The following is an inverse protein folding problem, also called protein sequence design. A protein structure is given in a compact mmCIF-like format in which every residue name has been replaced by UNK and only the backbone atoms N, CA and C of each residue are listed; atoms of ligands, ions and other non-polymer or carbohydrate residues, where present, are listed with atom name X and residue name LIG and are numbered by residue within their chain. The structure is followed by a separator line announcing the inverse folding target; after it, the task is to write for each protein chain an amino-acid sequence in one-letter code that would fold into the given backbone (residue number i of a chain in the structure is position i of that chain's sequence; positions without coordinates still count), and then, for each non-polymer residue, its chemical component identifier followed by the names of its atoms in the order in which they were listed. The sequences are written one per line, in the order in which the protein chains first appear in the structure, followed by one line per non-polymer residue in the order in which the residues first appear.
data_IF_195078543329
#
_entry.id   IF_195078543329
#
_cell.length_a   1.000
_cell.length_b   1.000
_cell.length_c   1.000
_cell.angle_alpha   90.00
_cell.angle_beta   90.00
_cell.angle_gamma   90.00
#
_symmetry.space_group_name_H-M   'P 1'
#
loop_
_entity.id
_entity.type
_entity.pdbx_description
1 polymer ?
#
# COMPACT_ATOMS: atom_id res chain seq x y z
N UNK A 1 24.50 25.73 -18.37
CA UNK A 1 23.24 25.82 -18.12
C UNK A 1 22.51 24.37 -18.17
N UNK A 2 23.64 23.08 -17.66
CA UNK A 2 22.92 21.56 -17.69
C UNK A 2 22.98 21.38 -15.96
N UNK A 3 23.20 22.31 -15.19
CA UNK A 3 22.74 22.08 -13.84
C UNK A 3 21.55 22.57 -12.98
N UNK A 4 20.78 22.90 -13.82
CA UNK A 4 19.20 23.20 -13.65
C UNK A 4 18.14 22.09 -13.29
N UNK A 5 18.82 21.70 -15.20
CA UNK A 5 17.49 20.31 -15.06
C UNK A 5 17.44 19.02 -14.27
N UNK A 6 18.61 18.68 -13.52
CA UNK A 6 18.81 17.41 -12.45
C UNK A 6 17.98 18.35 -11.44
N UNK A 7 17.93 19.34 -10.30
CA UNK A 7 17.56 19.52 -9.31
C UNK A 7 15.91 19.67 -9.50
N UNK A 8 15.61 19.84 -10.81
CA UNK A 8 13.61 19.45 -10.97
C UNK A 8 13.01 18.49 -10.72
N UNK A 9 13.99 17.46 -11.57
CA UNK A 9 14.12 16.23 -11.06
C UNK A 9 13.84 15.64 -9.93
N UNK A 10 14.47 15.50 -8.92
CA UNK A 10 14.70 15.19 -7.27
C UNK A 10 13.61 15.98 -6.86
N UNK A 11 13.15 16.72 -7.17
CA UNK A 11 12.09 17.52 -6.43
C UNK A 11 10.98 16.71 -6.66
N UNK A 12 10.46 16.95 -7.90
CA UNK A 12 9.28 15.85 -8.59
C UNK A 12 9.45 14.13 -7.69
N UNK A 13 10.15 13.65 -7.76
CA UNK A 13 10.49 12.30 -7.14
C UNK A 13 9.92 12.17 -5.64
N UNK A 14 10.71 13.21 -5.11
CA UNK A 14 10.53 13.33 -3.19
C UNK A 14 8.79 13.89 -3.12
N UNK A 15 8.04 14.91 -4.16
CA UNK A 15 6.52 15.12 -3.82
C UNK A 15 5.94 13.98 -4.42
N UNK A 16 6.33 13.06 -5.51
CA UNK A 16 5.30 11.35 -5.30
C UNK A 16 5.37 10.92 -4.08
N UNK A 17 6.47 11.04 -3.23
CA UNK A 17 6.39 9.91 -2.04
C UNK A 17 5.39 10.64 -0.79
N UNK A 18 4.82 11.84 -0.85
CA UNK A 18 4.07 12.71 0.16
C UNK A 18 2.95 12.78 -0.48
N UNK A 19 2.16 11.75 -1.02
CA UNK A 19 0.38 11.75 -0.61
C UNK A 19 0.49 11.48 0.64
N UNK A 20 0.26 12.77 1.01
CA UNK A 20 -0.93 13.40 2.57
C UNK A 20 -2.14 12.69 1.42
N UNK A 21 -2.90 11.56 1.92
CA UNK A 21 -4.16 11.36 1.78
C UNK A 21 -4.39 12.24 2.72
N UNK A 22 -5.51 13.41 3.24
CA UNK A 22 -5.58 14.30 3.75
C UNK A 22 -6.90 13.54 4.76
N UNK A 23 -7.42 12.18 4.06
CA UNK A 23 -8.10 11.29 4.37
C UNK A 23 -8.39 11.03 6.18
N UNK A 24 -7.17 11.42 6.92
CA UNK A 24 -6.94 10.83 8.70
C UNK A 24 -6.91 12.19 8.67
N UNK A 25 -7.68 12.92 9.68
CA UNK A 25 -7.04 13.70 10.50
C UNK A 25 -7.44 13.76 12.05
N UNK A 26 -7.31 12.23 12.32
CA UNK A 26 -7.58 11.50 13.61
C UNK A 26 -6.41 10.64 14.68
N UNK A 27 -6.04 10.75 15.34
CA UNK A 27 -4.99 10.04 16.38
C UNK A 27 -5.59 8.52 15.68
N UNK A 28 -5.33 7.74 15.51
CA UNK A 28 -5.61 6.48 15.51
C UNK A 28 -5.19 5.64 16.69
N UNK A 29 -6.11 5.61 17.50
CA UNK A 29 -5.43 4.30 18.26
C UNK A 29 -5.48 2.97 17.57
N UNK A 30 -5.27 2.24 18.16
CA UNK A 30 -4.63 0.83 17.62
C UNK A 30 -5.87 -0.01 17.79
N UNK A 31 -7.00 0.18 18.79
CA UNK A 31 -8.24 -0.60 18.69
C UNK A 31 -8.83 -0.05 17.19
N UNK A 32 -8.64 1.27 16.93
CA UNK A 32 -9.30 1.48 15.50
C UNK A 32 -9.30 1.01 14.58
N UNK A 33 -7.69 0.78 14.27
CA UNK A 33 -7.18 0.09 13.35
C UNK A 33 -7.61 -0.82 12.40
N UNK A 34 -8.36 -2.11 13.30
CA UNK A 34 -8.66 -3.06 13.49
C UNK A 34 -10.87 -2.53 13.06
N UNK A 35 -10.97 -2.02 13.48
CA UNK A 35 -12.53 -1.44 13.79
C UNK A 35 -12.74 -1.20 11.79
N UNK A 36 -12.85 -2.03 11.26
CA UNK A 36 -13.03 -2.03 9.69
C UNK A 36 -14.55 -2.36 9.96
N UNK A 37 -15.17 -1.85 8.94
CA UNK A 37 -16.70 -2.16 8.65
C UNK A 37 -17.05 -3.16 8.18
N UNK A 38 -17.80 -4.32 8.38
CA UNK A 38 -17.72 -5.08 7.59
C UNK A 38 -17.68 -5.22 5.70
N UNK A 39 -16.67 -6.15 5.55
CA UNK A 39 -16.23 -6.01 3.96
C UNK A 39 -16.31 -7.52 3.85
N UNK A 40 -16.48 -8.06 2.19
CA UNK A 40 -16.34 -9.32 1.70
C UNK A 40 -15.05 -9.66 2.56
N UNK A 41 -13.72 -8.38 1.89
CA UNK A 41 -12.45 -8.94 2.63
C UNK A 41 -12.41 -9.00 4.04
N UNK A 42 -12.93 -8.73 4.88
CA UNK A 42 -12.97 -9.12 6.27
C UNK A 42 -13.78 -10.05 6.35
N UNK A 43 -14.62 -10.21 6.03
CA UNK A 43 -15.41 -11.45 6.39
C UNK A 43 -15.00 -13.22 5.72
N UNK A 44 -13.94 -12.71 4.65
CA UNK A 44 -13.48 -13.83 4.43
C UNK A 44 -12.13 -14.39 5.26
N UNK A 45 -11.55 -13.24 5.56
CA UNK A 45 -10.16 -13.05 6.37
C UNK A 45 -10.68 -13.24 7.80
N UNK A 46 -11.70 -13.63 8.32
CA UNK A 46 -11.94 -13.32 9.82
C UNK A 46 -11.35 -14.38 10.68
N UNK A 47 -10.99 -15.41 9.90
CA UNK A 47 -10.44 -16.54 10.94
C UNK A 47 -8.30 -16.27 11.54
N UNK A 48 -8.16 -15.80 10.59
CA UNK A 48 -7.06 -14.72 10.10
C UNK A 48 -6.87 -13.70 11.27
N UNK A 49 -8.06 -12.66 10.96
CA UNK A 49 -7.72 -11.60 12.04
C UNK A 49 -8.60 -11.10 13.28
N UNK A 50 -9.54 -12.20 13.37
CA UNK A 50 -9.97 -12.36 14.87
C UNK A 50 -8.44 -12.37 15.49
N UNK A 51 -7.40 -13.57 15.98
CA UNK A 51 -6.70 -13.50 16.75
C UNK A 51 -5.70 -12.21 16.90
N UNK A 52 -5.45 -11.78 15.95
CA UNK A 52 -4.93 -10.34 15.69
C UNK A 52 -5.71 -9.34 16.68
N UNK A 53 -6.98 -9.15 16.49
CA UNK A 53 -7.87 -8.46 16.92
C UNK A 53 -7.36 -8.51 18.15
N UNK A 54 -7.84 -9.84 19.15
CA UNK A 54 -7.87 -10.21 20.20
C UNK A 54 -6.38 -9.92 20.94
N UNK A 55 -5.58 -9.88 20.19
CA UNK A 55 -4.17 -9.20 20.59
C UNK A 55 -4.00 -8.29 20.77
N UNK A 56 -4.46 -7.34 19.81
CA UNK A 56 -4.15 -5.69 20.01
C UNK A 56 -5.26 -5.60 21.23
N UNK A 57 -6.68 -6.07 21.52
CA UNK A 57 -7.22 -5.41 21.99
C UNK A 57 -6.61 -5.78 23.58
N UNK A 58 -6.07 -7.15 23.80
CA UNK A 58 -5.66 -7.45 25.18
C UNK A 58 -4.64 -6.82 25.50
N UNK A 59 -3.56 -6.16 24.37
CA UNK A 59 -2.66 -5.21 24.63
C UNK A 59 -2.48 -4.16 25.37
N UNK A 60 -4.13 -3.24 24.58
CA UNK A 60 -4.65 -2.08 24.92
C UNK A 60 -3.42 -0.78 24.38
N UNK A 61 -2.97 0.30 25.24
CA UNK A 61 -1.89 1.20 24.65
C UNK A 61 -1.04 0.78 25.27
N UNK A 62 -0.52 -0.42 25.78
CA UNK A 62 0.81 -0.89 25.89
C UNK A 62 1.32 -1.33 24.45
N UNK A 63 2.57 -0.31 23.92
CA UNK A 63 3.29 -0.63 22.78
C UNK A 63 4.25 -1.64 22.98
N UNK A 64 4.85 -2.06 24.03
CA UNK A 64 5.39 -3.55 24.15
C UNK A 64 4.77 -4.18 23.56
N UNK A 65 3.83 -4.53 24.43
CA UNK A 65 2.90 -5.83 23.78
C UNK A 65 2.30 -5.46 22.15
N UNK A 66 1.83 -4.42 21.80
CA UNK A 66 1.44 -4.38 20.16
C UNK A 66 2.67 -4.56 19.51
N UNK A 67 3.65 -4.13 20.16
CA UNK A 67 5.25 -4.45 18.88
C UNK A 67 5.66 -5.84 19.29
N UNK A 68 5.12 -6.28 20.02
CA UNK A 68 5.50 -7.99 19.82
C UNK A 68 5.88 -8.63 18.51
N UNK A 69 6.98 -9.22 18.17
CA UNK A 69 7.07 -9.84 16.32
C UNK A 69 5.78 -10.97 16.70
N UNK A 70 5.32 -11.30 17.28
CA UNK A 70 3.83 -12.58 17.21
C UNK A 70 2.73 -11.62 17.25
N UNK A 71 2.61 -10.13 17.27
CA UNK A 71 1.49 -9.22 17.09
C UNK A 71 1.43 -8.82 15.75
N UNK A 72 2.84 -8.46 15.48
CA UNK A 72 3.44 -7.67 13.76
C UNK A 72 3.12 -8.93 12.66
N UNK A 73 3.37 -10.22 12.84
CA UNK A 73 3.20 -11.16 11.93
C UNK A 73 1.86 -11.56 12.09
N UNK A 74 1.26 -11.44 12.98
CA UNK A 74 -0.48 -11.98 13.39
C UNK A 74 -1.18 -11.16 12.62
N UNK A 75 -0.64 -9.73 12.62
CA UNK A 75 -0.96 -8.65 11.73
C UNK A 75 -0.92 -8.19 10.40
N UNK A 76 0.17 -8.77 9.77
CA UNK A 76 0.70 -9.01 8.68
C UNK A 76 -0.10 -10.14 7.62
N UNK A 77 -0.35 -11.06 8.65
CA UNK A 77 -1.40 -12.19 7.85
C UNK A 77 -2.63 -11.91 7.79
N UNK A 78 -3.17 -10.76 9.08
CA UNK A 78 -4.48 -10.74 8.09
C UNK A 78 -4.55 -9.50 6.96
N UNK A 79 -3.27 -8.28 7.23
CA UNK A 79 -3.75 -7.53 6.17
C UNK A 79 -3.32 -8.40 4.73
N UNK A 80 -2.41 -9.56 4.61
CA UNK A 80 -2.37 -10.20 3.69
C UNK A 80 -3.81 -10.45 2.89
N UNK A 81 -4.02 -11.70 3.92
CA UNK A 81 -5.29 -12.33 3.48
C UNK A 81 -6.59 -10.98 2.76
N UNK A 82 -6.27 -10.15 3.36
CA UNK A 82 -7.43 -8.81 3.49
C UNK A 82 -7.08 -8.19 1.81
N UNK A 83 -5.87 -7.96 1.68
CA UNK A 83 -5.42 -7.66 0.31
C UNK A 83 -5.58 -8.61 -1.06
N UNK A 84 -5.05 -10.14 -0.69
CA UNK A 84 -5.35 -11.09 -1.43
C UNK A 84 -6.73 -11.16 -1.84
N UNK A 85 -7.71 -11.27 -0.91
CA UNK A 85 -9.35 -11.14 -0.93
C UNK A 85 -9.96 -10.13 -1.97
N UNK A 86 -8.63 -8.79 -2.02
CA UNK A 86 -9.58 -7.73 -2.79
C UNK A 86 -9.00 -8.18 -4.32
N UNK A 87 -7.62 -8.66 -4.08
CA UNK A 87 -7.06 -8.71 -5.37
C UNK A 87 -8.26 -10.28 -6.10
N UNK A 88 -8.67 -10.92 -5.71
CA UNK A 88 -8.76 -12.19 -6.52
C UNK A 88 -10.15 -11.60 -6.63
N UNK A 89 -11.32 -11.27 -5.69
CA UNK A 89 -12.84 -10.08 -6.23
C UNK A 89 -12.64 -9.15 -6.95
N UNK A 90 -11.02 -8.79 -7.56
CA UNK A 90 -11.18 -7.48 -8.68
C UNK A 90 -12.45 -6.26 -7.87
N UNK A 91 -12.32 -6.06 -6.63
CA UNK A 91 -12.92 -4.84 -6.13
C UNK A 91 -11.63 -4.02 -6.07
N UNK A 92 -12.33 -2.76 -5.99
CA UNK A 92 -12.01 -1.43 -4.78
C UNK A 92 -12.00 -1.77 -3.72
N UNK A 93 -10.58 -1.42 -2.72
CA UNK A 93 -10.24 -1.45 -1.43
C UNK A 93 -11.61 -0.26 -0.73
N UNK A 94 -12.56 -0.45 -0.53
CA UNK A 94 -13.60 0.23 0.18
C UNK A 94 -13.20 1.13 0.98
N UNK A 95 -11.93 1.13 1.79
CA UNK A 95 -11.18 1.13 3.00
C UNK A 95 -9.72 1.18 2.40
N UNK A 96 -9.60 3.12 2.92
CA UNK A 96 -7.72 2.36 2.85
C UNK A 96 -7.38 2.07 3.38
N UNK A 97 -7.92 1.31 4.74
CA UNK A 97 -6.96 1.10 5.89
C UNK A 97 -6.28 -0.98 5.15
N UNK A 98 -7.49 -1.44 4.71
CA UNK A 98 -7.92 -3.24 4.37
C UNK A 98 -6.78 -3.17 3.18
N UNK A 99 -5.75 -4.12 3.93
CA UNK A 99 -4.80 -4.58 3.05
C UNK A 99 -3.76 -3.53 2.26
N UNK A 100 -3.41 -2.75 3.57
CA UNK A 100 -2.43 -1.17 3.06
C UNK A 100 -1.00 -1.12 3.67
N UNK A 101 -0.24 -0.88 2.77
CA UNK A 101 1.07 -1.34 3.05
C UNK A 101 1.38 -0.26 4.01
N UNK A 102 0.63 1.42 3.91
CA UNK A 102 0.67 2.49 4.33
C UNK A 102 0.41 2.42 5.98
N UNK A 103 -1.12 1.45 5.98
CA UNK A 103 -1.01 0.89 7.47
C UNK A 103 -0.04 0.36 7.92
N UNK A 104 0.92 -0.39 7.66
CA UNK A 104 1.94 -1.29 8.33
C UNK A 104 3.12 -0.59 8.53
N UNK A 105 3.60 -0.02 7.77
CA UNK A 105 4.71 1.12 7.61
C UNK A 105 4.23 2.08 8.89
N UNK A 106 3.13 2.93 8.75
CA UNK A 106 2.82 3.29 9.76
C UNK A 106 2.99 2.93 11.89
N UNK A 107 2.43 1.39 11.50
CA UNK A 107 2.43 0.63 12.65
C UNK A 107 3.70 0.30 12.94
N UNK A 108 5.17 -0.11 11.75
CA UNK A 108 6.27 0.12 12.34
C UNK A 108 7.20 1.16 12.74
N UNK A 109 6.67 2.75 12.28
CA UNK A 109 7.03 4.02 12.72
C UNK A 109 6.54 4.02 14.07
N UNK A 110 5.11 3.84 14.34
CA UNK A 110 4.67 3.66 15.59
C UNK A 110 5.79 2.90 16.97
N UNK A 111 5.55 1.80 16.18
CA UNK A 111 6.18 0.97 17.31
C UNK A 111 8.36 1.54 16.94
N UNK A 112 8.79 1.64 16.34
CA UNK A 112 10.15 2.34 16.21
C UNK A 112 10.37 3.84 17.29
N UNK A 113 9.10 4.53 17.54
CA UNK A 113 9.03 5.60 18.01
C UNK A 113 8.91 5.25 19.75
N UNK A 114 8.07 4.27 19.75
CA UNK A 114 8.19 3.35 21.16
C UNK A 114 9.48 3.51 21.80
N UNK A 115 9.78 2.40 21.65
CA UNK A 115 11.01 1.70 21.93
C UNK A 115 11.80 1.57 19.97
N UNK A 116 12.89 1.66 20.02
CA UNK A 116 14.15 1.20 18.60
C UNK A 116 14.07 0.07 18.66
N UNK A 117 14.34 -0.99 19.94
CA UNK A 117 14.34 -2.31 20.08
C UNK A 117 13.40 -3.20 19.44
N UNK A 118 12.42 -2.41 19.72
CA UNK A 118 11.17 -3.17 19.16
C UNK A 118 10.65 -3.09 17.26
N UNK A 119 11.60 -2.37 16.79
CA UNK A 119 11.34 -2.06 14.73
C UNK A 119 10.91 -3.85 14.32
N UNK A 120 10.03 -3.43 13.90
CA UNK A 120 9.70 -5.10 12.84
C UNK A 120 10.75 -4.94 11.95
N UNK A 121 10.97 -5.55 11.70
CA UNK A 121 11.90 -5.68 10.53
C UNK A 121 11.36 -5.74 8.84
N UNK A 122 11.77 -5.20 8.23
CA UNK A 122 11.19 -4.58 6.67
C UNK A 122 10.19 -6.06 6.29
N UNK A 123 11.21 -7.15 6.39
CA UNK A 123 10.32 -8.57 5.96
C UNK A 123 9.02 -8.84 6.53
N UNK A 124 8.55 -8.04 7.52
CA UNK A 124 7.88 -8.39 8.72
C UNK A 124 6.48 -7.56 8.21
N UNK A 125 7.07 -6.39 7.54
CA UNK A 125 6.06 -5.38 7.34
C UNK A 125 5.68 -4.69 5.79
N UNK A 126 6.40 -5.64 4.76
CA UNK A 126 5.87 -5.35 3.57
C UNK A 126 4.38 -6.49 2.86
N UNK A 127 3.74 -6.32 2.48
CA UNK A 127 2.78 -6.99 1.81
C UNK A 127 3.37 -7.39 0.60
N UNK A 128 3.45 -9.22 0.33
CA UNK A 128 3.48 -9.57 -0.80
C UNK A 128 2.62 -9.66 -1.62
N UNK A 129 2.48 -9.76 -2.86
CA UNK A 129 1.78 -10.38 -3.82
C UNK A 129 1.39 -11.67 -3.70
N UNK A 130 -0.09 -12.01 -3.30
CA UNK A 130 0.14 -13.83 -3.96
C UNK A 130 0.44 -14.24 -5.27
N UNK A 131 1.38 -15.18 -5.07
CA UNK A 131 1.68 -15.97 -6.00
C UNK A 131 0.82 -16.87 -6.19
N UNK A 132 -0.20 -17.70 -5.11
CA UNK A 132 -1.04 -18.63 -5.18
C UNK A 132 -2.53 -17.89 -4.81
N UNK A 133 -3.43 -18.46 -5.66
CA UNK A 133 -5.11 -18.42 -5.08
C UNK A 133 -5.15 -19.12 -3.50
N UNK A 134 -6.43 -18.59 -2.93
CA UNK A 134 -6.94 -19.61 -1.66
C UNK A 134 -6.85 -21.00 -1.79
N UNK A 135 -6.94 -21.55 -3.63
CA UNK A 135 -7.63 -23.05 -3.79
C UNK A 135 -6.03 -23.44 -4.38
N UNK A 136 -4.64 -22.76 -4.33
CA UNK A 136 -3.37 -23.39 -4.44
C UNK A 136 -3.04 -23.36 -6.18
N UNK A 137 -4.10 -22.59 -6.89
CA UNK A 137 -3.74 -22.42 -7.99
C UNK A 137 -3.02 -21.40 -8.29
N UNK A 138 -2.15 -21.61 -9.06
CA UNK A 138 -0.75 -20.37 -10.07
C UNK A 138 -2.21 -18.91 -10.18
N UNK A 139 -1.36 -17.57 -9.00
CA UNK A 139 -2.47 -16.61 -9.36
C UNK A 139 -1.77 -15.89 -10.73
N UNK A 140 -2.54 -15.69 -11.81
CA UNK A 140 -2.33 -15.35 -12.86
C UNK A 140 -3.33 -13.77 -12.71
N UNK A 141 -3.06 -12.90 -11.87
CA UNK A 141 -3.49 -11.63 -11.60
C UNK A 141 -2.70 -10.80 -12.43
N UNK A 142 -3.84 -9.86 -13.92
CA UNK A 142 -3.42 -9.40 -14.68
C UNK A 142 -2.84 -7.69 -14.39
N UNK A 143 -2.96 -7.33 -12.89
CA UNK A 143 -2.68 -6.38 -12.51
C UNK A 143 -3.77 -5.10 -12.69
N UNK A 144 -3.95 -4.35 -11.99
CA UNK A 144 -4.40 -3.08 -12.24
C UNK A 144 -4.60 -2.95 -12.82
N UNK A 145 -3.60 -2.92 -14.16
CA UNK A 145 -2.99 -2.58 -15.27
C UNK A 145 -3.54 -3.26 -16.36
N UNK A 146 -5.10 -4.16 -15.87
CA UNK A 146 -5.71 -5.13 -16.64
C UNK A 146 -6.63 -4.68 -17.94
N UNK A 147 -6.24 -3.26 -18.26
CA UNK A 147 -5.83 -2.61 -19.18
C UNK A 147 -4.54 -2.76 -19.94
N UNK A 148 -4.54 -4.56 -20.62
CA UNK A 148 -4.11 -4.54 -21.68
C UNK A 148 -4.16 -3.52 -22.62
N UNK A 149 -3.67 -2.01 -22.98
CA UNK A 149 -3.98 -1.23 -24.14
C UNK A 149 -2.98 -3.02 -25.04
N UNK A 150 -3.92 -2.94 -26.38
CA UNK A 150 -3.35 -3.81 -27.00
C UNK A 150 -2.09 -3.35 -27.73
N UNK A 151 -1.10 -3.70 -27.68
CA UNK A 151 0.11 -3.34 -28.36
C UNK A 151 -0.07 -2.20 -28.85
N UNK A 152 -0.59 -2.17 -30.44
CA UNK A 152 -1.11 -0.88 -31.31
C UNK A 152 -1.54 0.25 -30.29
N UNK A 153 -2.48 -0.04 -29.32
CA UNK A 153 -2.91 1.32 -28.59
C UNK A 153 -2.21 2.08 -27.93
N UNK A 154 -0.72 1.38 -27.44
CA UNK A 154 0.14 1.82 -26.39
C UNK A 154 0.97 2.93 -27.10
N UNK A 155 1.45 2.00 -28.73
CA UNK A 155 2.24 3.01 -29.48
C UNK A 155 1.74 4.67 -29.79
N UNK A 156 -0.04 3.97 -29.94
CA UNK A 156 -0.48 5.46 -30.29
C UNK A 156 -0.53 6.44 -29.35
N UNK A 157 -0.72 5.76 -28.25
CA UNK A 157 -0.62 7.38 -27.05
C UNK A 157 0.58 7.66 -26.83
N UNK A 158 1.99 6.86 -26.25
CA UNK A 158 3.18 7.02 -27.03
C UNK A 158 3.75 8.11 -27.78
N UNK A 159 3.27 7.51 -29.16
CA UNK A 159 3.51 8.65 -30.26
C UNK A 159 2.83 10.00 -30.20
N UNK A 160 1.28 10.03 -29.50
CA UNK A 160 0.36 11.35 -29.46
C UNK A 160 1.17 11.79 -28.22
N UNK A 161 1.80 11.80 -27.09
CA UNK A 161 2.56 12.32 -26.40
C UNK A 161 3.49 13.04 -26.33
N UNK A 162 4.51 12.31 -27.21
CA UNK A 162 5.41 12.12 -27.46
C UNK A 162 5.87 13.87 -28.88
N UNK A 163 4.36 13.82 -29.50
CA UNK A 163 3.88 14.71 -30.51
C UNK A 163 4.19 15.74 -29.70
N UNK A 164 3.32 16.05 -28.90
CA UNK A 164 2.92 16.94 -28.04
C UNK A 164 4.22 17.76 -27.22
N UNK A 165 4.76 16.98 -26.55
CA UNK A 165 5.92 17.21 -25.68
C UNK A 165 6.71 17.68 -26.46
N UNK A 166 7.19 17.21 -27.71
CA UNK A 166 8.71 17.57 -28.52
C UNK A 166 8.00 19.13 -29.45
N UNK A 167 6.27 19.63 -29.55
CA UNK A 167 6.01 20.49 -30.38
C UNK A 167 6.62 22.05 -28.61
N UNK A 168 5.69 21.31 -27.73
CA UNK A 168 6.36 22.51 -26.86
C UNK A 168 7.48 22.70 -26.49
N UNK A 169 8.51 21.33 -26.15
CA UNK A 169 10.47 22.10 -26.47
C UNK A 169 10.50 22.78 -27.84
N UNK A 170 10.02 22.54 -29.06
CA UNK A 170 10.35 23.38 -30.14
C UNK A 170 9.82 24.76 -29.86
N UNK A 171 8.59 25.35 -29.49
CA UNK A 171 8.56 26.18 -29.47
C UNK A 171 9.33 27.09 -28.10
N UNK A 172 9.52 26.15 -27.02
CA UNK A 172 10.24 27.08 -25.83
C UNK A 172 11.86 26.86 -26.18
N UNK A 173 11.82 26.90 -27.40
CA UNK A 173 13.39 26.74 -27.88
C UNK A 173 13.71 27.62 -29.27
N UNK A 174 12.46 28.58 -29.81
CA UNK A 174 12.24 29.30 -30.31
C UNK A 174 11.78 31.10 -29.90
N UNK A 175 11.31 30.62 -28.37
CA UNK A 175 11.32 31.89 -27.65
C UNK A 175 13.14 32.75 -26.86
#
# INVERSE_FOLDING_TARGET
MQSFTFSAFAMMLMLAGQVHCDCWHGQLHGAELLDLSSSLAVDACKTMCDPTRQAIQACGDDATCLCRADTVASLLQCEQCMLTSLIVANVRMPDPRVGSQVVLSGYAAACNASDPALMPNATQTALAIPTADIDGTPFDWPGPSGIFLPTPALVLAVTAAAGMGGGFIYLLSNL
#
